data_IF_424611247330
#
_entry.id   IF_424611247330
#
_cell.length_a   1.000
_cell.length_b   1.000
_cell.length_c   1.000
_cell.angle_alpha   90.00
_cell.angle_beta   90.00
_cell.angle_gamma   90.00
#
_symmetry.space_group_name_H-M   'P 1'
#
loop_
_entity.id
_entity.type
_entity.pdbx_description
1 polymer ?
#
# COMPACT_ATOMS: atom_id res chain seq x y z
N UNK A 1 25.78 7.30 -2.19
CA UNK A 1 24.81 6.93 -1.33
C UNK A 1 23.13 7.11 -2.20
N UNK A 2 22.51 5.79 -1.81
CA UNK A 2 21.36 6.17 -2.74
C UNK A 2 20.15 7.24 -2.30
N UNK A 3 19.42 7.74 -2.99
CA UNK A 3 18.87 8.66 -3.00
C UNK A 3 17.10 8.10 -2.65
N UNK A 4 16.65 9.16 -1.63
CA UNK A 4 15.22 8.67 -1.49
C UNK A 4 14.08 9.89 -1.45
N UNK A 5 13.08 9.61 -2.30
CA UNK A 5 12.35 10.31 -2.19
C UNK A 5 11.09 9.87 -1.26
N UNK A 6 10.05 11.18 -0.73
CA UNK A 6 9.26 10.77 0.46
C UNK A 6 7.93 11.12 0.09
N UNK A 7 6.82 10.11 -0.45
CA UNK A 7 5.78 10.29 -1.21
C UNK A 7 4.32 10.51 -0.38
N UNK A 8 3.70 11.41 0.06
CA UNK A 8 2.47 11.54 0.50
C UNK A 8 1.05 11.84 0.01
N UNK A 9 0.17 11.05 -0.30
CA UNK A 9 -0.66 11.84 -0.54
C UNK A 9 -2.22 11.91 0.48
N UNK A 10 -2.57 13.22 0.38
CA UNK A 10 -3.39 13.68 1.61
C UNK A 10 -4.38 14.06 1.00
N UNK A 11 -5.84 13.54 2.03
CA UNK A 11 -7.07 14.03 1.48
C UNK A 11 -7.77 14.43 3.11
N UNK A 12 -7.83 15.86 3.45
CA UNK A 12 -8.79 16.12 4.93
C UNK A 12 -8.08 15.36 5.81
N UNK A 13 -6.19 15.65 5.92
CA UNK A 13 -5.53 15.29 6.59
C UNK A 13 -4.73 16.31 7.33
N UNK A 14 -5.02 17.98 7.20
CA UNK A 14 -4.37 18.65 7.62
C UNK A 14 -3.89 18.65 9.13
N UNK A 15 -4.66 17.95 10.35
CA UNK A 15 -4.08 17.89 11.77
C UNK A 15 -3.28 16.56 11.92
N UNK A 16 -3.40 15.55 10.91
CA UNK A 16 -2.30 14.26 11.46
C UNK A 16 -1.00 14.86 10.33
N UNK A 17 -1.05 15.09 9.51
CA UNK A 17 0.49 15.55 8.13
C UNK A 17 1.50 16.07 8.56
N UNK A 18 1.25 16.92 10.12
CA UNK A 18 2.79 17.93 10.26
C UNK A 18 3.12 17.33 11.00
N UNK A 19 2.93 15.73 12.08
CA UNK A 19 3.39 14.83 12.99
C UNK A 19 4.16 14.19 11.97
N UNK A 20 4.01 13.77 10.77
CA UNK A 20 4.41 13.12 9.75
C UNK A 20 5.54 13.82 8.76
N UNK A 21 5.56 15.03 8.44
CA UNK A 21 6.49 15.36 8.03
C UNK A 21 7.84 15.79 9.48
N UNK A 22 7.27 16.08 10.23
CA UNK A 22 8.73 16.39 11.58
C UNK A 22 8.97 14.75 11.26
N UNK A 23 8.82 13.98 11.14
CA UNK A 23 9.08 12.67 11.36
C UNK A 23 10.17 12.73 9.80
N UNK A 24 9.80 12.90 9.07
CA UNK A 24 10.52 13.25 7.83
C UNK A 24 11.66 13.79 7.98
N UNK A 25 11.24 14.74 7.79
CA UNK A 25 12.40 16.10 8.04
C UNK A 25 13.69 15.57 9.42
N UNK A 26 13.38 14.70 10.49
CA UNK A 26 13.91 14.24 11.47
C UNK A 26 14.45 12.96 10.74
N UNK A 27 14.44 12.18 10.30
CA UNK A 27 15.48 11.47 9.38
C UNK A 27 16.92 11.41 9.46
N UNK A 28 17.68 10.18 9.89
CA UNK A 28 19.57 10.24 9.59
C UNK A 28 19.89 9.74 8.55
N UNK A 29 18.77 9.56 7.78
CA UNK A 29 18.87 8.90 6.04
C UNK A 29 18.53 10.42 5.60
N UNK A 30 19.33 11.11 4.52
CA UNK A 30 19.10 11.75 3.57
C UNK A 30 18.04 11.85 2.79
N UNK A 31 17.26 12.58 2.95
CA UNK A 31 15.94 12.91 2.25
C UNK A 31 16.13 13.56 0.90
N UNK A 32 16.20 12.95 -0.15
CA UNK A 32 16.44 14.42 -1.54
C UNK A 32 15.32 14.77 -2.03
N UNK A 33 13.87 14.78 -1.85
CA UNK A 33 12.68 15.47 -1.54
C UNK A 33 11.53 14.65 -0.83
N UNK A 34 10.69 15.75 -0.75
CA UNK A 34 9.31 15.21 -0.17
C UNK A 34 8.32 15.96 -1.42
N UNK A 35 7.16 14.94 -1.62
CA UNK A 35 6.44 15.31 -2.62
C UNK A 35 5.15 14.82 -1.99
N UNK A 36 3.87 16.05 -1.52
CA UNK A 36 3.15 15.75 -1.18
C UNK A 36 2.04 16.14 -2.45
N UNK A 37 0.91 14.95 -2.10
CA UNK A 37 0.07 15.41 -3.51
C UNK A 37 -1.44 15.52 -2.63
N UNK A 38 -2.13 16.94 -2.51
CA UNK A 38 -3.19 16.75 -2.04
C UNK A 38 -4.39 16.95 -2.66
N UNK A 39 -5.26 15.54 -2.33
CA UNK A 39 -6.61 15.03 -3.46
C UNK A 39 -7.66 15.91 -3.24
N UNK A 40 -7.46 16.94 -3.15
CA UNK A 40 -8.68 17.99 -2.94
C UNK A 40 -9.57 17.97 -1.90
N UNK A 41 -8.42 18.47 -0.74
CA UNK A 41 -8.61 18.55 0.52
C UNK A 41 -9.67 19.57 1.04
N UNK A 42 -10.79 19.66 1.69
CA UNK A 42 -11.72 20.67 2.20
C UNK A 42 -11.05 21.00 3.65
N UNK A 43 -10.40 20.57 4.09
CA UNK A 43 -9.88 21.32 5.18
C UNK A 43 -8.87 22.63 5.13
N UNK A 44 -8.26 22.75 6.02
CA UNK A 44 -6.79 23.96 6.38
C UNK A 44 -5.54 23.59 5.45
N UNK A 45 -5.29 22.07 4.74
CA UNK A 45 -4.29 21.45 4.36
C UNK A 45 -3.63 22.67 3.77
N UNK A 46 -3.59 23.68 3.23
CA UNK A 46 -3.29 25.00 1.81
C UNK A 46 -2.61 25.77 3.57
N UNK A 47 -3.37 25.93 3.88
CA UNK A 47 -2.31 26.80 4.91
C UNK A 47 -1.11 26.11 6.02
N UNK A 48 -1.58 24.55 6.52
CA UNK A 48 -0.71 23.72 7.24
C UNK A 48 0.41 23.77 6.54
N UNK A 49 -0.06 23.26 5.20
CA UNK A 49 1.41 23.76 3.76
C UNK A 49 2.71 24.11 3.68
N UNK A 50 1.47 25.75 3.65
CA UNK A 50 2.62 26.75 3.45
C UNK A 50 3.53 27.22 3.66
N UNK A 51 3.92 27.38 5.16
CA UNK A 51 5.42 26.99 5.93
C UNK A 51 6.21 26.13 5.51
N UNK A 52 5.57 24.66 4.74
CA UNK A 52 6.83 23.82 3.76
C UNK A 52 7.28 24.38 2.24
N UNK A 53 6.23 25.21 1.90
CA UNK A 53 6.34 25.30 0.16
C UNK A 53 8.07 25.34 0.13
N UNK A 54 8.91 25.92 0.14
CA UNK A 54 10.49 26.10 0.45
C UNK A 54 11.36 24.67 0.43
N UNK A 55 10.64 23.86 0.70
CA UNK A 55 11.40 22.17 1.55
C UNK A 55 10.44 21.36 0.83
N UNK A 56 9.26 21.42 0.36
CA UNK A 56 8.19 20.43 -0.05
C UNK A 56 7.63 20.46 -1.33
N UNK A 57 7.72 20.03 -2.41
CA UNK A 57 6.86 19.75 -3.51
C UNK A 57 5.90 19.14 -3.43
N UNK A 58 4.76 20.43 -3.37
CA UNK A 58 2.78 20.20 -3.33
C UNK A 58 2.31 20.30 -4.14
N UNK A 59 1.74 19.15 -4.45
CA UNK A 59 0.73 19.26 -5.96
C UNK A 59 -0.83 19.36 -5.34
N UNK A 60 -1.22 19.97 -6.02
CA UNK A 60 -2.69 20.20 -5.46
C UNK A 60 -4.02 19.85 -6.75
N UNK A 61 -4.43 18.69 -6.71
CA UNK A 61 -5.40 18.19 -7.35
C UNK A 61 -7.13 18.49 -7.46
N UNK A 62 -7.57 18.92 -8.05
CA UNK A 62 -9.03 19.48 -8.56
C UNK A 62 -10.03 18.56 -8.03
N UNK A 63 -10.08 17.36 -8.23
CA UNK A 63 -10.75 16.16 -7.56
C UNK A 63 -9.61 15.24 -6.92
N UNK A 64 -10.71 13.82 -6.02
CA UNK A 64 -10.14 13.07 -5.09
C UNK A 64 -9.71 12.08 -6.14
N UNK A 65 -8.34 11.43 -6.10
CA UNK A 65 -7.94 11.02 -7.44
C UNK A 65 -7.96 9.26 -6.88
N UNK A 66 -8.08 8.95 -5.14
CA UNK A 66 -7.33 8.19 -4.38
C UNK A 66 -6.28 8.21 -4.39
N UNK A 67 -5.75 6.95 -3.73
CA UNK A 67 -4.49 6.69 -3.23
C UNK A 67 -3.16 6.60 -4.68
N UNK A 68 -3.77 5.09 -5.34
CA UNK A 68 -3.10 4.68 -6.16
C UNK A 68 -2.77 6.04 -7.38
N UNK A 69 -3.27 6.69 -7.81
CA UNK A 69 -3.21 7.72 -8.80
C UNK A 69 -2.17 8.63 -8.16
N UNK A 70 -2.46 8.99 -6.93
CA UNK A 70 -1.75 10.43 -6.49
C UNK A 70 -0.05 9.57 -6.12
N UNK A 71 0.10 8.38 -5.61
CA UNK A 71 1.45 8.15 -5.91
C UNK A 71 1.92 7.99 -6.75
N UNK A 72 1.25 7.33 -7.96
CA UNK A 72 1.78 7.23 -9.31
C UNK A 72 2.42 8.62 -9.94
N UNK A 73 1.41 9.80 -9.40
CA UNK A 73 1.76 11.05 -9.69
C UNK A 73 3.45 11.77 -9.12
N UNK A 74 3.52 11.15 -7.84
CA UNK A 74 4.40 11.48 -7.31
C UNK A 74 5.67 10.58 -7.50
N UNK A 75 5.95 9.23 -7.91
CA UNK A 75 6.75 8.38 -8.72
C UNK A 75 7.11 8.86 -9.63
N UNK A 76 6.31 9.29 -10.52
CA UNK A 76 6.60 10.19 -12.05
C UNK A 76 7.52 11.46 -12.35
N UNK A 77 7.40 12.31 -11.23
CA UNK A 77 8.21 13.17 -10.84
C UNK A 77 9.38 12.66 -9.95
N UNK A 78 9.63 11.46 -9.88
CA UNK A 78 10.93 11.38 -8.85
C UNK A 78 11.74 10.84 -9.38
N UNK A 79 12.73 11.17 -9.13
CA UNK A 79 14.68 10.55 -9.86
C UNK A 79 15.52 9.71 -8.79
N UNK A 80 14.93 9.04 -7.31
CA UNK A 80 15.49 9.05 -6.62
C UNK A 80 15.38 7.56 -6.80
N UNK A 81 16.62 6.93 -5.98
CA UNK A 81 16.13 5.22 -6.15
C UNK A 81 16.05 5.08 -5.48
N UNK A 82 14.65 5.41 -4.41
CA UNK A 82 14.08 4.20 -3.12
C UNK A 82 12.95 5.98 -3.91
N UNK A 83 11.71 5.26 -3.53
CA UNK A 83 10.41 5.82 -3.11
C UNK A 83 9.87 5.11 -1.65
N UNK A 84 9.70 6.31 -0.88
CA UNK A 84 9.01 6.04 0.41
C UNK A 84 7.30 6.38 0.49
N UNK A 85 6.55 6.00 0.29
CA UNK A 85 5.57 5.78 0.35
C UNK A 85 4.61 5.69 1.60
N UNK A 86 4.09 7.03 1.85
CA UNK A 86 3.94 7.26 2.85
C UNK A 86 2.76 8.21 3.28
N UNK A 87 2.00 7.49 4.43
CA UNK A 87 0.68 8.13 5.31
C UNK A 87 0.66 9.19 5.53
N UNK A 88 -0.48 10.10 5.58
CA UNK A 88 -0.43 11.48 6.28
C UNK A 88 0.04 11.36 8.04
N UNK A 89 -0.90 10.59 8.18
CA UNK A 89 -1.49 9.53 9.91
C UNK A 89 0.18 8.96 10.25
N UNK A 90 1.12 8.84 9.75
CA UNK A 90 2.47 8.02 10.17
C UNK A 90 3.30 8.88 10.56
N UNK A 91 4.09 8.67 11.58
CA UNK A 91 4.87 9.20 12.63
C UNK A 91 6.60 8.68 12.25
N UNK A 92 7.55 8.92 11.87
CA UNK A 92 8.50 7.70 11.36
C UNK A 92 9.55 8.05 12.76
N UNK A 93 10.05 7.31 13.37
CA UNK A 93 11.40 6.92 14.00
C UNK A 93 12.13 7.53 13.57
N UNK A 94 13.49 8.61 13.52
CA UNK A 94 14.38 8.73 13.05
C UNK A 94 15.77 8.34 12.27
N UNK A 95 15.88 6.75 13.11
CA UNK A 95 16.47 5.38 12.31
C UNK A 95 15.72 4.79 10.83
N UNK A 96 14.41 5.65 10.55
CA UNK A 96 13.67 4.11 9.94
C UNK A 96 13.74 4.35 8.56
N UNK A 97 14.46 5.12 7.94
CA UNK A 97 14.64 4.99 6.41
C UNK A 97 15.91 4.87 6.29
N UNK A 98 17.23 5.21 7.24
CA UNK A 98 18.51 4.19 7.23
C UNK A 98 18.31 2.95 7.45
N UNK A 99 17.36 2.46 8.69
CA UNK A 99 17.26 1.14 8.35
C UNK A 99 16.58 0.29 6.84
N UNK A 100 15.57 0.64 6.42
CA UNK A 100 15.44 0.29 5.35
C UNK A 100 15.96 -0.16 4.28
N UNK A 101 16.58 1.46 3.77
CA UNK A 101 17.49 1.47 2.81
C UNK A 101 18.85 0.19 2.94
N UNK A 102 19.37 0.33 4.39
CA UNK A 102 20.44 -0.92 4.22
C UNK A 102 20.26 -2.34 4.20
N UNK A 103 18.58 -2.89 5.18
CA UNK A 103 18.08 -3.58 4.70
C UNK A 103 17.97 -3.88 3.19
N UNK A 104 17.45 -3.75 2.06
CA UNK A 104 17.34 -3.00 0.58
C UNK A 104 18.83 -2.95 0.12
N UNK A 105 19.48 -2.98 0.35
CA UNK A 105 20.85 -2.97 0.03
C UNK A 105 21.75 -4.34 0.10
N UNK A 106 21.48 -4.86 0.79
CA UNK A 106 21.86 -6.12 1.48
C UNK A 106 21.55 -7.22 0.69
N UNK A 107 20.24 -7.49 -0.38
CA UNK A 107 19.91 -7.54 -1.33
C UNK A 107 19.28 -7.38 -2.78
N UNK A 108 20.04 -7.09 -3.92
CA UNK A 108 19.10 -6.45 -4.61
C UNK A 108 17.55 -7.01 -5.12
N UNK A 109 17.25 -8.33 -4.52
CA UNK A 109 15.87 -8.92 -5.19
C UNK A 109 14.91 -8.33 -4.12
N UNK A 110 15.37 -7.42 -2.35
CA UNK A 110 14.49 -6.59 -2.18
C UNK A 110 13.72 -5.59 -2.74
N UNK A 111 12.65 -5.67 -3.58
CA UNK A 111 12.01 -4.48 -3.98
C UNK A 111 11.45 -3.73 -2.92
N UNK A 112 10.93 -3.70 -2.27
CA UNK A 112 10.31 -3.57 -1.19
C UNK A 112 10.82 -3.96 0.38
N UNK A 113 10.54 -2.64 1.13
CA UNK A 113 10.71 -2.68 2.69
C UNK A 113 10.25 -2.00 3.51
N UNK A 114 9.64 -2.62 4.78
CA UNK A 114 8.60 -1.91 5.75
C UNK A 114 9.27 -2.11 7.19
N UNK A 115 9.02 -0.98 7.89
CA UNK A 115 9.57 -1.19 9.06
C UNK A 115 8.27 -1.77 10.41
N UNK A 116 8.35 -2.31 11.79
CA UNK A 116 7.54 -1.87 12.64
C UNK A 116 6.82 -1.07 12.97
N UNK A 117 5.64 -1.40 12.34
CA UNK A 117 4.60 0.09 12.80
C UNK A 117 3.49 -0.27 13.81
N UNK A 118 3.40 0.53 14.26
CA UNK A 118 3.01 0.48 16.10
C UNK A 118 1.61 1.09 15.81
N UNK A 119 0.99 0.54 16.62
CA UNK A 119 -0.40 1.71 16.84
C UNK A 119 0.24 3.34 17.96
N UNK A 120 -0.03 4.33 17.33
CA UNK A 120 -0.33 5.44 17.79
C UNK A 120 -0.98 5.56 19.11
N UNK A 121 -1.90 5.25 19.38
CA UNK A 121 -2.46 5.46 20.71
C UNK A 121 -2.25 4.01 21.61
N UNK A 122 -1.74 3.43 21.24
CA UNK A 122 -0.69 2.40 22.33
C UNK A 122 0.29 1.65 21.41
N UNK A 123 1.48 2.44 21.48
CA UNK A 123 2.86 1.81 21.11
C UNK A 123 3.41 0.85 21.52
N UNK A 124 2.68 -0.44 22.25
CA UNK A 124 2.85 -1.56 22.58
C UNK A 124 2.11 -2.62 21.97
N UNK A 125 1.21 -2.07 20.72
CA UNK A 125 0.55 -3.06 20.00
C UNK A 125 0.48 -2.71 18.63
N UNK A 126 1.04 -4.07 17.59
CA UNK A 126 1.44 -3.78 16.36
C UNK A 126 0.40 -3.67 15.15
N UNK A 127 0.36 -2.65 14.41
CA UNK A 127 -0.25 -1.99 13.56
C UNK A 127 -0.30 -3.05 12.50
N UNK A 128 1.07 -3.13 11.88
CA UNK A 128 1.70 -4.18 11.02
C UNK A 128 3.66 -4.13 10.78
N UNK A 129 3.72 -5.50 10.67
CA UNK A 129 4.80 -5.91 10.33
C UNK A 129 5.27 -6.04 8.69
N UNK A 130 4.14 -5.94 7.76
CA UNK A 130 3.73 -5.91 6.35
C UNK A 130 2.67 -6.65 6.42
N UNK A 131 2.64 -7.57 4.94
CA UNK A 131 1.01 -7.89 4.39
C UNK A 131 1.42 -9.81 4.84
N UNK A 132 -0.02 -10.57 4.97
CA UNK A 132 0.37 -11.73 4.88
C UNK A 132 -0.85 -12.41 3.87
N UNK A 133 -0.76 -12.93 2.98
CA UNK A 133 -1.81 -13.68 2.15
C UNK A 133 -2.24 -15.51 2.50
N UNK A 134 -3.15 -15.80 2.72
CA UNK A 134 -3.56 -17.17 3.00
C UNK A 134 -3.52 -17.75 1.79
N UNK A 135 -4.02 -19.25 1.86
CA UNK A 135 -4.50 -20.02 0.99
C UNK A 135 -5.87 -20.00 -0.02
N UNK A 136 -6.44 -19.38 1.10
CA UNK A 136 -8.11 -18.28 1.22
C UNK A 136 -8.08 -16.91 0.16
N UNK A 137 -7.28 -16.45 -0.39
CA UNK A 137 -6.81 -14.75 -0.87
C UNK A 137 -6.96 -13.82 0.02
N UNK A 138 -7.20 -14.44 1.33
CA UNK A 138 -7.90 -13.35 2.24
C UNK A 138 -6.03 -12.31 2.98
N UNK A 139 -6.04 -11.37 2.42
CA UNK A 139 -4.67 -10.22 2.74
C UNK A 139 -5.22 -9.39 3.74
N UNK A 140 -4.17 -9.37 4.98
CA UNK A 140 -3.80 -8.92 6.26
C UNK A 140 -2.59 -8.37 6.62
N UNK A 141 -2.94 -7.41 7.37
CA UNK A 141 -1.49 -6.73 8.19
C UNK A 141 -0.71 -7.76 9.07
N UNK A 142 0.07 -8.20 9.02
CA UNK A 142 0.76 -9.14 10.14
C UNK A 142 1.16 -8.88 11.02
N UNK A 143 0.73 -9.38 12.22
CA UNK A 143 1.04 -9.37 13.71
C UNK A 143 0.18 -8.24 14.19
N UNK A 144 -1.11 -7.77 13.17
CA UNK A 144 -1.89 -6.68 13.66
C UNK A 144 -2.67 -6.30 15.17
N UNK A 145 -2.47 -6.02 15.94
CA UNK A 145 -3.74 -6.24 17.29
C UNK A 145 -2.82 -7.22 18.45
N UNK A 146 -1.43 -8.00 17.86
CA UNK A 146 -0.44 -8.66 18.69
C UNK A 146 0.47 -7.49 19.66
N UNK A 147 0.89 -8.04 20.61
CA UNK A 147 2.35 -7.44 21.45
C UNK A 147 3.45 -6.96 20.49
N UNK A 148 4.03 -5.82 20.58
CA UNK A 148 5.26 -5.46 19.91
C UNK A 148 6.49 -6.38 20.18
N UNK A 149 6.31 -6.95 21.64
CA UNK A 149 7.56 -7.53 21.93
C UNK A 149 7.71 -9.46 21.07
N UNK A 150 6.71 -9.50 20.21
CA UNK A 150 6.68 -10.46 19.72
C UNK A 150 7.39 -10.72 18.10
N UNK A 151 7.55 -9.34 17.93
CA UNK A 151 7.90 -9.13 16.61
C UNK A 151 9.63 -8.44 16.30
N UNK A 152 10.54 -8.80 17.12
CA UNK A 152 11.52 -8.43 16.97
C UNK A 152 12.52 -9.06 15.85
N UNK A 153 12.06 -10.28 15.22
CA UNK A 153 13.06 -10.84 14.28
C UNK A 153 12.57 -10.15 12.85
N UNK A 154 13.49 -9.39 12.00
CA UNK A 154 13.51 -9.08 10.16
C UNK A 154 13.07 -10.37 9.83
N UNK A 155 12.64 -10.11 8.38
CA UNK A 155 12.75 -11.50 7.21
C UNK A 155 11.41 -11.13 6.81
N UNK A 156 11.48 -11.82 5.39
CA UNK A 156 10.77 -11.85 4.42
C UNK A 156 8.97 -11.67 4.98
N UNK A 157 8.33 -11.31 3.97
CA UNK A 157 7.29 -10.81 4.20
C UNK A 157 6.61 -10.96 2.85
N UNK A 158 4.82 -11.28 2.59
CA UNK A 158 4.22 -11.60 1.35
C UNK A 158 4.81 -10.00 1.04
N UNK A 159 4.64 -8.87 1.33
CA UNK A 159 4.36 -7.51 0.63
C UNK A 159 4.41 -6.98 2.28
N UNK A 160 4.13 -5.30 1.73
CA UNK A 160 4.46 -4.31 2.70
C UNK A 160 3.31 -3.69 2.37
N UNK A 161 2.68 -2.69 3.63
CA UNK A 161 1.79 -1.77 3.92
C UNK A 161 1.98 -0.56 3.08
N UNK A 162 0.43 -0.19 2.37
CA UNK A 162 1.03 1.00 2.13
C UNK A 162 0.73 2.23 2.53
N UNK A 163 0.46 1.71 3.95
CA UNK A 163 1.42 3.31 5.13
C UNK A 163 2.43 3.70 5.26
N UNK A 164 3.53 2.77 4.80
CA UNK A 164 4.81 2.89 5.42
C UNK A 164 5.54 2.01 4.73
N UNK A 165 5.86 2.09 3.01
CA UNK A 165 6.73 1.43 2.52
C UNK A 165 7.46 1.75 1.35
N UNK A 166 8.84 1.20 1.77
CA UNK A 166 10.32 1.52 0.66
C UNK A 166 9.96 0.79 0.00
N UNK A 167 10.06 1.15 -1.77
CA UNK A 167 10.06 0.59 -2.70
C UNK A 167 11.41 0.70 -3.60
N UNK A 168 12.08 0.12 -4.49
CA UNK A 168 13.63 0.07 -4.82
C UNK A 168 12.84 0.68 -6.61
N UNK A 169 13.60 1.72 -7.12
CA UNK A 169 13.40 1.77 -8.33
C UNK A 169 12.91 0.63 -9.26
N UNK A 170 13.93 0.43 -9.18
CA UNK A 170 14.15 -1.22 -10.38
C UNK A 170 12.86 -2.10 -9.98
N UNK A 171 12.12 -2.15 -8.88
CA UNK A 171 11.14 -3.05 -8.52
C UNK A 171 9.85 -2.09 -9.16
N UNK A 172 9.97 -1.10 -9.10
CA UNK A 172 8.67 -0.25 -9.37
C UNK A 172 8.80 0.04 -11.00
N UNK A 173 9.89 0.22 -11.44
CA UNK A 173 9.91 -0.06 -13.23
C UNK A 173 9.52 -0.98 -13.76
N UNK A 174 10.37 -2.51 -12.98
CA UNK A 174 10.18 -3.62 -13.67
C UNK A 174 8.28 -4.09 -13.49
N UNK A 175 7.81 -3.66 -12.46
CA UNK A 175 6.50 -4.30 -12.02
C UNK A 175 5.28 -3.67 -12.72
N UNK A 176 5.72 -2.09 -13.37
CA UNK A 176 5.07 -0.90 -13.63
C UNK A 176 4.31 -1.82 -15.06
N UNK A 177 2.88 -1.38 -15.11
CA UNK A 177 2.06 -1.71 -16.19
C UNK A 177 1.87 -0.16 -17.01
N UNK A 178 1.84 -0.05 -18.21
CA UNK A 178 1.60 0.91 -18.95
C UNK A 178 2.33 2.43 -18.06
N UNK A 179 2.78 2.59 -17.40
CA UNK A 179 3.55 3.27 -16.58
C UNK A 179 2.92 3.67 -15.13
N UNK A 180 1.73 2.46 -14.62
CA UNK A 180 1.50 2.60 -13.54
C UNK A 180 1.98 1.42 -12.75
N UNK A 181 2.25 1.88 -11.35
CA UNK A 181 3.38 1.02 -10.34
C UNK A 181 1.67 0.64 -9.58
N UNK A 182 0.96 1.57 -9.12
CA UNK A 182 -0.46 0.89 -8.27
C UNK A 182 -1.09 1.28 -9.75
N UNK A 183 -1.94 0.25 -10.03
CA UNK A 183 -3.70 0.12 -10.88
C UNK A 183 -4.25 1.20 -10.17
N UNK A 184 -4.30 2.38 -11.15
CA UNK A 184 -5.24 3.34 -11.11
C UNK A 184 -6.63 3.43 -11.02
N UNK A 185 -7.14 1.86 -11.40
CA UNK A 185 -8.55 1.57 -10.90
C UNK A 185 -8.77 1.37 -9.58
N UNK A 186 -7.81 1.32 -8.28
CA UNK A 186 -8.01 1.10 -7.00
C UNK A 186 -7.77 2.27 -6.78
N UNK A 187 -8.85 3.04 -6.00
CA UNK A 187 -9.36 4.18 -5.76
C UNK A 187 -8.84 4.28 -4.51
N UNK A 188 -9.16 3.32 -3.31
CA UNK A 188 -8.84 2.54 -2.04
C UNK A 188 -8.83 1.34 -2.17
N UNK A 189 -7.91 0.79 -0.91
CA UNK A 189 -7.67 -0.46 -0.70
C UNK A 189 -7.30 -1.49 -1.73
N UNK A 190 -6.37 -2.84 -1.08
CA UNK A 190 -5.80 -3.52 -2.29
C UNK A 190 -4.76 -3.33 -3.34
N UNK A 191 -4.59 -1.59 -3.01
CA UNK A 191 -3.53 -1.33 -3.92
C UNK A 191 -2.06 -1.82 -3.54
N UNK A 192 -1.67 -2.03 -2.92
CA UNK A 192 -0.39 -2.42 -2.01
C UNK A 192 -0.25 -4.22 -1.56
N UNK A 193 -1.17 -4.69 -1.75
CA UNK A 193 -1.49 -6.07 -1.77
C UNK A 193 -1.56 -6.30 -3.38
N UNK A 194 -2.21 -5.83 -4.56
CA UNK A 194 -1.74 -5.88 -5.69
C UNK A 194 -0.67 -5.83 -6.47
N UNK A 195 0.20 -4.99 -5.78
CA UNK A 195 1.57 -4.87 -5.93
C UNK A 195 2.31 -5.81 -5.63
N UNK A 196 2.15 -5.61 -4.21
CA UNK A 196 2.88 -6.91 -3.84
C UNK A 196 2.76 -8.80 -4.37
N UNK A 197 2.13 -8.72 -4.51
CA UNK A 197 1.15 -10.04 -5.35
C UNK A 197 2.11 -9.58 -6.59
N UNK A 198 1.83 -9.03 -7.70
CA UNK A 198 2.99 -8.40 -8.67
C UNK A 198 4.20 -8.67 -8.92
N UNK A 199 5.11 -7.73 -7.37
CA UNK A 199 5.80 -7.65 -7.71
C UNK A 199 6.73 -9.77 -7.38
N UNK A 200 5.76 -10.59 -6.12
CA UNK A 200 6.24 -11.89 -6.26
C UNK A 200 6.17 -12.59 -7.19
N UNK A 201 5.23 -12.45 -8.05
CA UNK A 201 5.07 -12.83 -9.48
C UNK A 201 6.17 -12.87 -9.99
N UNK A 202 6.89 -11.81 -10.16
CA UNK A 202 8.12 -11.50 -10.78
C UNK A 202 9.50 -12.17 -10.06
N UNK A 203 9.04 -12.62 -8.81
CA UNK A 203 10.69 -12.38 -8.21
C UNK A 203 10.88 -12.02 -7.55
N UNK A 204 10.64 -10.24 -6.97
CA UNK A 204 11.23 -9.86 -6.14
C UNK A 204 10.66 -10.28 -4.64
N UNK A 205 11.33 -9.55 -3.74
CA UNK A 205 11.38 -10.03 -2.31
C UNK A 205 10.94 -8.58 -1.69
N UNK A 206 9.64 -9.07 -0.82
CA UNK A 206 9.23 -8.24 0.25
C UNK A 206 10.04 -8.51 1.36
N UNK A 207 11.01 -7.28 2.20
CA UNK A 207 11.06 -7.50 4.02
C UNK A 207 10.82 -6.58 5.33
N UNK A 208 10.52 -7.09 6.05
CA UNK A 208 10.27 -6.76 6.72
C UNK A 208 11.40 -6.60 7.67
N UNK A 209 12.21 -5.31 8.33
CA UNK A 209 12.90 -4.79 9.14
C UNK A 209 12.39 -4.77 10.76
N UNK A 210 12.91 -5.28 11.82
CA UNK A 210 11.70 -5.41 12.59
C UNK A 210 12.78 -3.96 13.92
N UNK A 211 13.91 -3.57 13.02
CA UNK A 211 14.23 -2.50 13.94
C UNK A 211 13.43 -0.64 13.65
N UNK A 212 13.17 -0.93 12.51
CA UNK A 212 13.24 0.42 11.85
C UNK A 212 11.57 0.61 12.44
N UNK A 213 11.06 1.66 12.50
CA UNK A 213 10.11 1.80 13.95
C UNK A 213 9.73 2.86 13.18
N UNK A 214 7.85 2.55 13.44
CA UNK A 214 7.16 3.74 12.62
C UNK A 214 5.72 4.18 13.56
N UNK A 215 4.87 4.90 13.48
CA UNK A 215 3.78 4.98 14.74
C UNK A 215 2.34 5.21 13.62
N UNK A 216 1.32 4.72 13.93
CA UNK A 216 0.28 4.95 12.72
C UNK A 216 -0.99 5.27 13.52
N UNK A 217 -1.78 6.55 13.68
CA UNK A 217 -2.84 6.92 13.92
C UNK A 217 -3.93 6.06 14.04
N UNK A 218 -4.03 5.55 12.28
CA UNK A 218 -5.32 4.36 12.05
C UNK A 218 -6.28 5.56 12.22
N UNK A 219 -6.83 6.56 11.39
CA UNK A 219 -8.40 7.24 11.56
C UNK A 219 -9.39 5.98 11.30
N UNK A 220 -9.48 5.01 11.49
CA UNK A 220 -10.51 3.81 11.51
C UNK A 220 -10.30 2.82 12.45
N UNK A 221 -11.55 3.01 13.57
CA UNK A 221 -11.77 2.39 14.73
C UNK A 221 -12.39 0.89 14.33
N UNK A 222 -11.63 -0.19 15.03
CA UNK A 222 -12.16 -1.67 14.72
C UNK A 222 -13.91 -1.54 15.03
N UNK A 223 -14.58 -1.98 13.98
CA UNK A 223 -15.60 -1.97 13.98
C UNK A 223 -16.67 -1.14 13.08
N UNK A 224 -16.14 -0.23 13.10
CA UNK A 224 -16.72 1.09 11.80
C UNK A 224 -16.95 0.47 10.57
N UNK A 225 -16.74 -0.79 9.84
CA UNK A 225 -17.02 -1.21 8.71
C UNK A 225 -18.08 -0.76 8.27
N UNK A 226 -19.62 -0.52 8.60
CA UNK A 226 -21.09 -0.40 8.67
C UNK A 226 -20.75 1.48 8.69
N UNK A 227 -20.38 1.94 9.21
CA UNK A 227 -20.12 3.40 8.92
C UNK A 227 -19.33 4.66 8.07
N UNK A 228 -19.26 3.47 7.29
CA UNK A 228 -18.41 4.10 6.19
C UNK A 228 -18.92 4.21 4.91
N UNK A 229 -18.27 4.92 4.13
CA UNK A 229 -19.02 5.53 2.70
C UNK A 229 -19.64 4.04 1.69
N UNK A 230 -20.65 3.79 1.08
CA UNK A 230 -20.86 2.33 0.84
C UNK A 230 -19.91 2.29 -0.65
N UNK A 231 -19.34 3.50 -1.79
CA UNK A 231 -18.46 3.65 -2.57
C UNK A 231 -17.26 2.77 -1.73
N UNK A 232 -16.87 3.21 -0.57
CA UNK A 232 -15.53 3.24 0.11
C UNK A 232 -15.34 1.34 0.38
N UNK A 233 -16.65 0.67 0.96
CA UNK A 233 -17.08 -0.73 0.80
C UNK A 233 -16.83 -1.49 -0.50
N UNK A 234 -17.85 -0.89 -1.44
CA UNK A 234 -17.60 -1.57 -2.84
C UNK A 234 -16.18 -1.68 -3.39
N UNK A 235 -14.82 -0.35 -3.34
CA UNK A 235 -13.96 -1.05 -3.57
C UNK A 235 -13.06 -1.78 -2.79
N UNK A 236 -13.36 -1.65 -1.32
CA UNK A 236 -12.49 -2.90 -0.59
C UNK A 236 -13.10 -3.98 -0.95
N UNK A 237 -14.37 -4.20 -1.29
CA UNK A 237 -14.88 -5.75 -2.12
C UNK A 237 -14.60 -5.84 -3.52
N UNK A 238 -14.73 -5.05 -4.28
CA UNK A 238 -14.22 -5.66 -5.73
C UNK A 238 -12.61 -5.43 -6.33
N UNK A 239 -12.13 -4.97 -5.64
CA UNK A 239 -10.58 -4.49 -5.79
C UNK A 239 -9.70 -5.82 -5.47
N UNK A 240 -10.63 -6.87 -4.14
CA UNK A 240 -9.60 -8.55 -3.80
C UNK A 240 -10.35 -9.60 -5.04
N UNK A 241 -11.15 -8.88 -5.72
CA UNK A 241 -11.98 -9.76 -7.07
C UNK A 241 -10.76 -9.48 -8.14
N UNK A 242 -10.12 -8.08 -8.41
CA UNK A 242 -9.42 -7.75 -9.64
C UNK A 242 -8.09 -7.82 -9.24
N UNK A 243 -7.50 -7.90 -8.09
CA UNK A 243 -6.41 -8.29 -7.86
C UNK A 243 -6.02 -9.96 -7.94
N UNK A 244 -6.98 -11.09 -7.54
CA UNK A 244 -7.06 -12.44 -7.83
C UNK A 244 -7.07 -12.40 -8.98
N UNK A 245 -7.90 -11.92 -10.08
CA UNK A 245 -8.24 -11.92 -11.40
C UNK A 245 -6.58 -11.70 -12.10
N UNK A 246 -5.74 -10.41 -11.80
CA UNK A 246 -4.69 -9.70 -12.56
C UNK A 246 -3.74 -10.92 -11.98
N UNK A 247 -3.03 -11.42 -10.45
CA UNK A 247 -2.41 -12.16 -10.42
C UNK A 247 -2.14 -13.10 -9.95
N UNK A 248 -3.40 -14.26 -10.08
CA UNK A 248 -3.79 -15.38 -9.44
C UNK A 248 -3.50 -15.92 -10.70
N UNK A 249 -2.62 -16.94 -11.00
CA UNK A 249 -2.43 -17.63 -12.38
C UNK A 249 -3.64 -19.32 -12.23
N UNK A 250 -4.00 -19.79 -13.07
CA UNK A 250 -5.37 -20.56 -13.45
C UNK A 250 -4.75 -21.78 -12.44
N UNK A 251 -3.93 -22.48 -12.36
CA UNK A 251 -2.88 -23.38 -11.90
C UNK A 251 -3.18 -22.93 -10.42
N UNK A 252 -3.12 -22.18 -9.57
CA UNK A 252 -2.60 -22.02 -8.00
C UNK A 252 -3.89 -21.75 -8.01
N UNK A 253 -5.01 -20.99 -8.74
CA UNK A 253 -6.12 -21.06 -8.54
C UNK A 253 -7.21 -22.55 -8.18
N UNK A 254 -6.65 -23.34 -9.18
CA UNK A 254 -7.64 -24.76 -8.78
C UNK A 254 -6.87 -25.53 -8.13
N UNK A 255 -5.11 -25.37 -7.97
CA UNK A 255 -4.92 -26.17 -6.95
C UNK A 255 -5.00 -26.11 -5.27
N UNK A 256 -5.89 -24.59 -5.03
CA UNK A 256 -6.44 -24.63 -3.79
C UNK A 256 -7.85 -23.90 -3.65
N UNK A 257 -8.49 -24.62 -4.99
CA UNK A 257 -9.91 -24.25 -4.78
C UNK A 257 -11.03 -24.29 -3.65
N UNK A 258 -10.34 -25.55 -2.94
CA UNK A 258 -10.85 -26.42 -1.70
C UNK A 258 -11.36 -25.29 -0.58
N UNK A 259 -9.70 -24.09 -0.42
CA UNK A 259 -9.57 -23.59 0.57
C UNK A 259 -10.22 -21.94 0.13
N UNK A 260 -10.68 -21.69 -1.33
CA UNK A 260 -11.18 -20.89 -1.89
C UNK A 260 -12.57 -20.85 -2.04
N UNK A 261 -13.23 -21.87 -1.50
CA UNK A 261 -14.95 -21.94 -2.13
C UNK A 261 -15.51 -21.56 -0.85
N UNK A 262 -15.32 -22.15 -0.01
CA UNK A 262 -16.10 -22.10 1.45
C UNK A 262 -15.79 -20.82 2.17
N UNK A 263 -14.94 -19.71 1.64
CA UNK A 263 -14.38 -18.85 1.76
C UNK A 263 -15.36 -17.70 1.07
N UNK A 264 -15.23 -18.25 -0.35
CA UNK A 264 -16.63 -17.05 -0.98
C UNK A 264 -17.85 -17.30 -0.75
N UNK A 265 -18.22 -18.53 -0.37
CA UNK A 265 -19.36 -18.73 -0.11
C UNK A 265 -20.13 -18.52 0.79
N UNK A 266 -19.37 -17.80 2.23
CA UNK A 266 -19.02 -16.90 3.12
C UNK A 266 -18.95 -15.74 2.85
N UNK A 267 -18.14 -14.93 2.10
CA UNK A 267 -18.05 -13.66 1.90
C UNK A 267 -19.17 -13.21 1.06
N UNK A 268 -19.39 -13.83 0.06
CA UNK A 268 -20.83 -13.85 -0.79
C UNK A 268 -22.20 -13.47 0.22
N UNK A 269 -22.28 -14.84 0.92
CA UNK A 269 -23.52 -14.90 1.56
C UNK A 269 -23.70 -14.07 2.45
N UNK A 270 -22.52 -13.66 3.41
CA UNK A 270 -22.54 -12.21 4.35
C UNK A 270 -22.71 -11.43 3.61
N UNK A 271 -22.38 -10.70 2.40
CA UNK A 271 -22.64 -9.67 1.71
C UNK A 271 -24.47 -9.67 1.45
N UNK A 272 -24.75 -10.61 0.70
CA UNK A 272 -26.54 -10.63 0.53
C UNK A 272 -27.21 -10.60 1.93
N UNK A 273 -26.88 -11.22 3.25
CA UNK A 273 -27.75 -10.80 4.29
C UNK A 273 -27.41 -9.40 5.03
N UNK A 274 -26.02 -8.85 4.79
CA UNK A 274 -25.41 -7.90 5.29
C UNK A 274 -25.54 -6.35 5.04
N UNK A 275 -25.41 -6.56 3.47
CA UNK A 275 -24.58 -5.88 2.76
C UNK A 275 -24.72 -5.46 1.24
N UNK A 276 -26.07 -6.12 0.62
CA UNK A 276 -26.32 -6.28 -0.68
C UNK A 276 -26.00 -5.55 -1.58
N UNK A 277 -25.71 -3.73 -1.08
CA UNK A 277 -25.13 -2.83 -2.26
C UNK A 277 -23.68 -3.03 -2.42
N UNK A 278 -23.31 -3.82 -2.00
CA UNK A 278 -21.56 -3.85 -2.16
C UNK A 278 -21.61 -5.13 -3.29
N UNK A 279 -22.96 -5.60 -3.72
CA UNK A 279 -22.71 -6.62 -5.06
C UNK A 279 -23.04 -5.90 -6.28
N UNK A 280 -23.71 -4.41 -5.58
CA UNK A 280 -23.52 -3.89 -7.09
C UNK A 280 -22.13 -3.73 -7.72
N UNK A 281 -21.32 -3.34 -7.06
CA UNK A 281 -19.72 -3.56 -7.62
C UNK A 281 -19.18 -4.48 -8.71
N UNK A 282 -20.10 -5.76 -8.93
CA UNK A 282 -19.70 -6.61 -10.03
C UNK A 282 -19.86 -5.80 -11.29
N UNK A 283 -20.51 -4.71 -11.91
CA UNK A 283 -21.14 -3.82 -12.53
C UNK A 283 -19.77 -3.17 -13.21
N UNK A 284 -18.63 -2.78 -11.94
CA UNK A 284 -17.60 -1.95 -12.25
C UNK A 284 -16.74 -3.24 -12.84
N UNK A 285 -16.58 -4.21 -12.33
CA UNK A 285 -15.76 -5.32 -12.87
C UNK A 285 -15.43 -5.72 -14.40
N UNK A 286 -17.08 -6.39 -14.38
CA UNK A 286 -17.37 -6.41 -15.80
C UNK A 286 -17.30 -5.44 -16.77
N UNK A 287 -17.42 -4.61 -16.31
CA UNK A 287 -17.17 -2.97 -17.54
C UNK A 287 -15.45 -2.87 -17.45
N UNK A 288 -14.56 -3.28 -16.41
CA UNK A 288 -13.56 -3.17 -16.39
C UNK A 288 -12.39 -4.47 -17.03
N UNK A 289 -13.12 -5.58 -17.46
CA UNK A 289 -13.00 -6.59 -17.59
C UNK A 289 -12.23 -6.71 -18.59
N UNK A 290 -11.93 -5.90 -20.08
CA UNK A 290 -11.28 -6.18 -21.07
C UNK A 290 -9.69 -5.72 -20.61
N UNK A 291 -9.90 -4.41 -19.88
CA UNK A 291 -8.63 -3.95 -19.16
C UNK A 291 -7.85 -4.71 -18.45
N UNK A 292 -8.74 -6.02 -17.61
CA UNK A 292 -7.94 -6.56 -16.58
C UNK A 292 -7.41 -7.61 -17.05
N UNK A 293 -8.25 -7.89 -17.86
CA UNK A 293 -7.78 -9.26 -19.25
C UNK A 293 -6.70 -8.73 -19.40
N UNK A 294 -6.10 -7.34 -20.17
CA UNK A 294 -4.97 -6.80 -20.49
C UNK A 294 -4.26 -7.03 -19.55
N UNK A 295 -4.03 -6.50 -18.99
CA UNK A 295 -3.12 -6.19 -17.32
C UNK A 295 -2.91 -7.37 -16.94
N UNK A 296 -3.77 -8.57 -16.85
CA UNK A 296 -3.56 -9.88 -16.70
C UNK A 296 -2.97 -10.42 -17.91
N UNK A 297 -2.87 -10.66 -19.25
CA UNK A 297 -1.98 -10.93 -19.99
C UNK A 297 -0.65 -10.37 -19.80
N UNK A 298 -0.32 -9.32 -20.04
CA UNK A 298 0.93 -8.79 -19.23
C UNK A 298 1.40 -9.49 -18.24
N UNK A 299 1.15 -9.21 -17.62
CA UNK A 299 1.38 -10.12 -16.20
C UNK A 299 2.16 -11.61 -15.62
N UNK A 300 0.87 -12.97 -16.82
CA UNK A 300 1.41 -14.04 -16.88
C UNK A 300 2.19 -13.98 -18.15
N UNK A 301 2.03 -13.06 -19.19
CA UNK A 301 3.56 -13.85 -20.32
C UNK A 301 4.95 -13.24 -19.51
N UNK A 302 5.10 -12.12 -18.66
CA UNK A 302 6.67 -12.11 -17.91
C UNK A 302 6.94 -13.12 -17.11
N UNK A 303 5.78 -13.36 -16.12
CA UNK A 303 5.58 -14.76 -14.97
C UNK A 303 6.76 -15.76 -15.66
N UNK A 304 5.89 -16.51 -17.10
CA UNK A 304 6.29 -17.21 -18.04
C UNK A 304 7.12 -17.52 -18.64
N UNK A 305 8.23 -16.09 -18.96
CA UNK A 305 9.44 -16.23 -19.90
C UNK A 305 10.50 -16.42 -19.10
N UNK A 306 10.44 -16.14 -17.81
CA UNK A 306 11.21 -17.26 -16.52
C UNK A 306 11.57 -17.78 -16.16
N UNK A 307 10.99 -18.79 -16.35
CA UNK A 307 10.68 -20.33 -16.19
C UNK A 307 10.96 -21.10 -17.03
#
# INVERSE_FOLDING_TARGET
MRTVSVHIVTYNSANDIIDCLDGVFKQSYPIQQIIVVDNASHDNIREVLQPYNDRVHIIFNTENLGFAPGHNQAMRISQADYFLVLNPDVTLDREYVARLVNSSEQNPKIGSATGRLLLKSNPHIIDSTGLVMNRARRAFDRGAGEPSDLWNGSGEVFGVSGAAALYSRDMVEDISIEGQFYDESFFAYKEDVDVAWRAQNYGWISYYNADAIAYHERGWKKGSRNQQPLFIRQYSYINRYKMIYKNDSRRNLFRNLIQILPFEIASVGYALLRDPKVLRSWVSFYRELPALRHKKNIIQNKTNSDI
#
